data_IF_045312169937
#
_entry.id   IF_045312169937
#
_cell.length_a   1.000
_cell.length_b   1.000
_cell.length_c   1.000
_cell.angle_alpha   90.00
_cell.angle_beta   90.00
_cell.angle_gamma   90.00
#
_symmetry.space_group_name_H-M   'P 1'
#
loop_
_entity.id
_entity.type
_entity.pdbx_description
1 polymer ?
#
# COMPACT_ATOMS: atom_id res chain seq x y z
N UNK A 1 13.35 88.91 12.72
CA UNK A 1 13.64 88.54 11.66
C UNK A 1 13.56 86.70 11.30
N UNK A 2 12.88 86.29 10.35
CA UNK A 2 12.05 85.12 10.34
C UNK A 2 13.45 83.79 9.54
N UNK A 3 13.26 82.75 9.81
CA UNK A 3 13.77 81.89 9.45
C UNK A 3 12.71 80.50 9.08
N UNK A 4 12.13 80.26 7.79
CA UNK A 4 11.48 79.17 7.77
C UNK A 4 12.28 77.79 7.56
N UNK A 5 11.82 76.75 8.57
CA UNK A 5 12.45 75.52 7.93
C UNK A 5 11.23 74.34 7.46
N UNK A 6 12.12 74.16 6.09
CA UNK A 6 11.52 73.27 4.96
C UNK A 6 11.68 71.81 5.92
N UNK A 7 10.05 71.38 6.15
CA UNK A 7 10.02 69.61 6.20
C UNK A 7 10.48 68.81 4.85
N UNK A 8 10.93 68.38 5.00
CA UNK A 8 11.18 66.83 3.90
C UNK A 8 10.09 65.58 4.64
N UNK A 9 9.08 65.20 3.75
CA UNK A 9 8.58 64.24 3.85
C UNK A 9 9.32 63.06 3.62
N UNK A 10 9.22 61.76 4.61
CA UNK A 10 9.90 61.06 4.60
C UNK A 10 8.70 60.06 3.60
N UNK A 11 8.81 59.38 2.92
CA UNK A 11 8.05 58.61 2.18
C UNK A 11 8.18 56.80 3.13
N UNK A 12 7.04 56.79 3.64
CA UNK A 12 6.74 55.40 3.98
C UNK A 12 6.63 54.46 3.15
N UNK A 13 7.79 53.62 3.09
CA UNK A 13 7.36 52.39 2.04
C UNK A 13 6.93 51.48 2.61
N UNK A 14 5.62 51.35 2.06
CA UNK A 14 4.94 49.85 2.69
C UNK A 14 6.10 48.44 2.48
N UNK A 15 6.24 47.49 3.40
CA UNK A 15 6.09 46.31 3.67
C UNK A 15 5.44 45.39 3.20
N UNK A 16 4.70 44.99 2.12
CA UNK A 16 3.42 44.40 1.73
C UNK A 16 3.92 43.49 0.62
N UNK A 17 4.72 42.11 0.75
CA UNK A 17 4.61 40.97 0.30
C UNK A 17 5.89 40.61 0.46
N UNK A 18 5.63 39.79 1.87
CA UNK A 18 6.46 38.69 2.05
C UNK A 18 5.46 37.85 1.55
N UNK A 19 5.36 37.09 0.78
CA UNK A 19 4.75 35.44 0.34
C UNK A 19 5.66 34.10 0.94
N UNK A 20 4.67 34.62 1.92
CA UNK A 20 4.99 32.96 3.00
C UNK A 20 4.31 32.62 2.02
N UNK A 21 5.63 31.56 1.25
CA UNK A 21 5.69 30.30 0.31
C UNK A 21 4.82 28.95 1.19
N UNK A 22 3.67 28.77 1.25
CA UNK A 22 3.16 28.02 2.16
C UNK A 22 4.01 26.55 1.84
N UNK A 23 4.61 26.17 2.68
CA UNK A 23 5.82 25.04 2.47
C UNK A 23 4.71 23.70 2.45
N UNK A 24 4.58 22.70 0.75
CA UNK A 24 3.19 22.42 0.73
C UNK A 24 3.87 20.66 1.42
N UNK A 25 3.35 20.76 2.85
CA UNK A 25 3.92 19.64 3.64
C UNK A 25 3.35 17.90 3.27
N UNK A 26 4.19 17.09 2.54
CA UNK A 26 3.69 16.32 2.90
C UNK A 26 2.95 15.52 3.64
N UNK A 27 0.99 15.07 3.46
CA UNK A 27 0.27 14.76 4.49
C UNK A 27 -0.47 13.43 3.66
N UNK A 28 -0.38 12.75 3.04
CA UNK A 28 -0.53 11.59 1.69
C UNK A 28 -1.26 10.70 2.33
N UNK A 29 -0.30 10.24 3.12
CA UNK A 29 0.05 8.48 3.98
C UNK A 29 -0.29 9.27 5.65
N UNK A 30 -0.74 7.88 6.39
CA UNK A 30 -0.78 8.53 8.17
C UNK A 30 0.32 8.92 8.90
N UNK A 31 1.57 8.71 7.94
CA UNK A 31 3.20 9.20 8.32
C UNK A 31 3.10 10.12 8.65
N UNK A 32 2.16 11.50 8.02
CA UNK A 32 2.13 12.49 8.01
C UNK A 32 3.38 13.30 7.98
N UNK A 33 4.62 12.84 7.24
CA UNK A 33 5.93 13.49 7.41
C UNK A 33 6.00 14.89 7.50
N UNK A 34 5.52 15.47 7.06
CA UNK A 34 5.88 16.95 6.81
C UNK A 34 6.91 16.81 5.40
N UNK A 35 7.35 16.47 4.66
CA UNK A 35 8.10 16.27 4.12
C UNK A 35 8.13 17.12 2.64
N UNK A 36 9.01 18.31 2.09
CA UNK A 36 8.85 19.02 1.02
C UNK A 36 9.40 18.45 -0.19
N UNK A 37 8.47 17.13 -0.47
CA UNK A 37 9.00 16.09 -1.73
C UNK A 37 9.16 16.92 -2.90
N UNK A 38 8.43 17.86 -3.32
CA UNK A 38 8.10 18.54 -4.55
C UNK A 38 9.67 19.73 -4.86
N UNK A 39 10.68 19.78 -3.41
CA UNK A 39 11.62 20.69 -3.45
C UNK A 39 12.59 19.54 -2.96
N UNK A 40 12.92 18.36 -3.25
CA UNK A 40 13.75 17.17 -3.01
C UNK A 40 13.87 16.71 -1.58
N UNK A 41 13.11 17.00 -0.80
CA UNK A 41 13.00 16.68 0.42
C UNK A 41 12.41 15.04 0.52
N UNK A 42 13.20 14.28 0.98
CA UNK A 42 12.38 12.57 0.92
C UNK A 42 11.39 12.54 1.75
N UNK A 43 10.54 12.01 1.62
CA UNK A 43 9.69 11.23 2.77
C UNK A 43 9.84 10.68 3.86
N UNK A 44 9.55 9.94 4.97
CA UNK A 44 9.05 8.27 5.61
C UNK A 44 9.29 7.58 4.48
N UNK A 45 8.71 7.48 3.50
CA UNK A 45 9.10 6.47 2.26
C UNK A 45 10.01 6.64 1.78
N UNK A 46 10.54 7.51 1.60
CA UNK A 46 12.20 7.66 1.23
C UNK A 46 11.97 7.52 -0.07
N UNK A 47 11.02 8.71 -0.96
CA UNK A 47 11.15 8.89 -1.90
C UNK A 47 10.88 10.39 -2.01
N UNK A 48 10.88 11.19 -3.41
CA UNK A 48 10.56 12.69 -3.58
C UNK A 48 9.14 12.62 -4.25
N UNK A 49 8.54 13.67 -4.80
CA UNK A 49 7.63 13.46 -6.04
C UNK A 49 7.66 12.81 -7.40
N UNK A 50 8.75 12.52 -7.98
CA UNK A 50 8.85 11.51 -9.38
C UNK A 50 8.49 10.39 -8.49
N UNK A 51 7.45 9.40 -9.67
CA UNK A 51 7.40 8.27 -9.63
C UNK A 51 7.98 7.16 -9.62
N UNK A 52 8.95 6.65 -9.01
CA UNK A 52 9.74 5.78 -8.98
C UNK A 52 9.23 4.36 -9.08
N UNK A 53 9.21 3.96 -10.66
CA UNK A 53 8.27 2.46 -10.72
C UNK A 53 9.90 1.13 -11.01
N UNK A 54 9.62 0.38 -10.34
CA UNK A 54 10.68 -0.77 -10.01
C UNK A 54 10.91 -1.43 -11.24
N UNK A 55 9.16 -2.54 -11.46
CA UNK A 55 9.24 -3.40 -12.36
C UNK A 55 7.79 -2.97 -12.64
N UNK A 56 7.48 -3.34 -14.02
CA UNK A 56 6.30 -3.42 -14.94
C UNK A 56 6.39 -4.85 -15.73
N UNK A 57 5.19 -5.53 -15.19
CA UNK A 57 5.27 -7.22 -15.75
C UNK A 57 3.75 -8.11 -15.53
N UNK A 58 4.24 -9.19 -16.05
CA UNK A 58 2.70 -9.33 -15.83
C UNK A 58 3.29 -10.45 -14.62
N UNK A 59 2.51 -10.77 -13.46
CA UNK A 59 2.68 -11.30 -12.29
C UNK A 59 1.93 -12.56 -12.45
N UNK A 60 2.12 -13.50 -11.72
CA UNK A 60 1.40 -14.74 -11.71
C UNK A 60 0.92 -15.28 -10.04
N UNK A 61 1.60 -14.34 -9.25
CA UNK A 61 1.98 -15.26 -7.56
C UNK A 61 0.69 -14.45 -6.76
N UNK A 62 -0.11 -13.48 -7.48
CA UNK A 62 -1.06 -12.97 -6.73
C UNK A 62 -2.24 -14.10 -6.34
N UNK A 63 -3.02 -13.96 -5.47
CA UNK A 63 -4.81 -14.87 -5.83
C UNK A 63 -5.08 -15.03 -6.82
N UNK A 64 -5.78 -16.30 -7.30
CA UNK A 64 -5.70 -17.43 -8.77
C UNK A 64 -7.20 -16.09 -9.02
N UNK A 65 -7.70 -15.44 -8.00
CA UNK A 65 -8.77 -14.52 -8.99
C UNK A 65 -8.35 -13.15 -9.19
N UNK A 66 -7.30 -12.61 -8.72
CA UNK A 66 -6.48 -11.52 -9.38
C UNK A 66 -5.66 -12.08 -10.26
N UNK A 67 -4.39 -13.00 -10.06
CA UNK A 67 -3.50 -13.88 -11.60
C UNK A 67 -4.27 -14.11 -12.80
N UNK A 68 -5.52 -14.64 -12.31
CA UNK A 68 -6.32 -15.43 -13.37
C UNK A 68 -4.83 -16.19 -13.98
N UNK A 69 -5.74 -16.41 -15.69
CA UNK A 69 -4.31 -17.29 -16.69
C UNK A 69 -3.12 -16.69 -17.14
N UNK A 70 -3.30 -15.44 -17.53
CA UNK A 70 -2.54 -14.30 -17.57
C UNK A 70 -1.53 -13.73 -17.06
N UNK A 71 -2.11 -13.46 -15.68
CA UNK A 71 -1.13 -12.69 -14.55
C UNK A 71 -1.60 -11.23 -14.64
N UNK A 72 -1.21 -10.81 -13.29
CA UNK A 72 -1.82 -9.33 -13.32
C UNK A 72 -0.72 -8.52 -13.63
N UNK A 73 -0.89 -7.45 -14.10
CA UNK A 73 -0.32 -6.45 -15.05
C UNK A 73 -0.13 -5.85 -13.66
N UNK A 74 0.95 -5.92 -13.16
CA UNK A 74 1.72 -5.04 -11.96
C UNK A 74 2.50 -4.07 -12.21
N UNK A 75 2.62 -2.63 -11.34
CA UNK A 75 3.52 -1.89 -11.50
C UNK A 75 3.77 -1.89 -10.15
N UNK A 76 5.40 -2.07 -9.78
CA UNK A 76 5.68 -2.01 -8.51
C UNK A 76 6.30 -0.83 -8.33
N UNK A 77 6.29 -0.01 -7.01
CA UNK A 77 6.70 1.34 -6.93
C UNK A 77 7.70 1.22 -5.87
N UNK A 78 8.78 1.88 -5.88
CA UNK A 78 9.82 2.11 -5.08
C UNK A 78 9.71 3.00 -3.57
N UNK A 79 9.72 2.23 -2.72
CA UNK A 79 9.57 2.78 -1.41
C UNK A 79 8.64 2.61 -0.83
N UNK A 80 8.41 3.06 0.82
CA UNK A 80 7.10 2.46 1.34
C UNK A 80 6.57 3.24 2.58
N UNK A 81 5.73 3.54 2.95
CA UNK A 81 5.11 4.22 4.08
C UNK A 81 5.03 3.99 5.17
N UNK A 82 5.53 1.89 5.37
CA UNK A 82 5.17 1.30 6.18
C UNK A 82 6.62 0.79 6.59
N UNK A 83 7.23 0.53 6.20
CA UNK A 83 8.47 -0.05 5.91
C UNK A 83 9.07 -1.16 6.86
N UNK A 84 8.24 -2.24 6.52
CA UNK A 84 8.19 -3.54 8.04
C UNK A 84 9.49 -4.14 7.69
N UNK A 85 10.30 -4.44 9.30
CA UNK A 85 11.22 -5.68 9.27
C UNK A 85 11.66 -6.36 8.25
N UNK A 86 10.61 -7.54 8.14
CA UNK A 86 10.30 -8.71 6.85
C UNK A 86 9.90 -8.56 5.82
N UNK A 87 9.84 -7.36 5.11
CA UNK A 87 9.27 -7.03 3.65
C UNK A 87 10.13 -7.47 3.23
N UNK A 88 9.61 -8.52 2.04
CA UNK A 88 10.35 -9.58 0.91
C UNK A 88 10.79 -8.98 0.02
N UNK A 89 9.82 -7.51 -0.27
CA UNK A 89 10.64 -6.76 -1.60
C UNK A 89 11.54 -5.04 -0.59
N UNK A 90 12.18 -5.58 0.13
CA UNK A 90 13.20 -5.00 0.91
C UNK A 90 13.73 -4.08 -0.02
N UNK A 91 13.93 -4.47 -1.18
CA UNK A 91 15.46 -3.79 -2.35
C UNK A 91 15.06 -3.01 -2.10
N UNK A 92 13.60 -2.74 -2.74
CA UNK A 92 12.80 -1.53 -3.55
C UNK A 92 11.93 -0.46 -2.66
N UNK A 93 11.43 -1.58 -1.60
CA UNK A 93 10.59 -0.72 -0.40
C UNK A 93 11.58 0.26 0.43
N UNK A 94 13.15 -0.26 1.01
CA UNK A 94 14.00 0.57 1.72
C UNK A 94 14.90 1.03 0.88
N UNK A 95 15.00 0.57 -0.11
CA UNK A 95 16.03 1.76 -1.04
C UNK A 95 15.45 1.44 -2.05
N UNK A 96 15.16 3.04 -2.45
CA UNK A 96 14.17 3.29 -3.53
C UNK A 96 14.88 2.99 -5.49
N UNK A 97 14.77 1.94 -5.35
CA UNK A 97 15.49 1.77 -7.04
C UNK A 97 14.53 1.52 -8.31
N UNK A 98 14.74 2.22 -9.41
CA UNK A 98 14.23 2.13 -10.39
C UNK A 98 14.28 3.37 -11.08
N UNK A 99 13.34 3.55 -12.58
CA UNK A 99 13.35 4.54 -13.05
C UNK A 99 11.98 5.71 -12.59
N UNK A 100 12.13 7.09 -13.07
CA UNK A 100 10.87 7.90 -12.39
C UNK A 100 10.04 8.29 -13.73
N UNK A 101 9.08 7.55 -13.31
CA UNK A 101 7.93 7.92 -14.66
C UNK A 101 7.37 9.19 -14.86
N UNK A 102 6.61 10.09 -15.80
CA UNK A 102 6.45 10.55 -16.12
C UNK A 102 4.81 10.05 -16.03
N UNK A 103 3.66 10.76 -16.33
CA UNK A 103 2.25 10.49 -16.18
C UNK A 103 2.18 9.49 -17.32
N UNK A 104 2.16 10.20 -18.73
CA UNK A 104 2.51 9.87 -19.95
C UNK A 104 3.24 8.68 -19.99
N UNK A 105 4.58 8.30 -19.36
CA UNK A 105 5.13 7.06 -19.36
C UNK A 105 4.25 6.13 -18.71
N UNK A 106 3.56 6.64 -17.60
CA UNK A 106 3.06 5.37 -16.52
C UNK A 106 1.55 5.10 -17.89
N UNK A 107 1.14 5.89 -18.30
CA UNK A 107 0.10 5.51 -19.08
C UNK A 107 0.53 4.40 -20.12
N UNK A 108 1.68 4.63 -20.75
CA UNK A 108 2.02 3.73 -21.61
C UNK A 108 2.38 2.36 -21.81
N UNK A 109 2.91 2.30 -20.13
CA UNK A 109 3.27 0.92 -19.09
C UNK A 109 2.14 0.65 -19.09
N UNK A 110 0.59 0.70 -18.45
CA UNK A 110 -0.58 0.30 -18.32
C UNK A 110 -0.76 -0.11 -19.94
N UNK A 111 -1.35 0.62 -20.79
CA UNK A 111 -1.56 0.03 -22.51
C UNK A 111 -0.66 -1.37 -22.78
N UNK A 112 0.71 -1.12 -22.48
CA UNK A 112 1.67 -2.04 -23.16
C UNK A 112 1.37 -3.45 -22.26
N UNK A 113 0.54 -3.37 -20.76
CA UNK A 113 0.18 -4.77 -19.88
C UNK A 113 -1.39 -5.43 -20.81
N UNK A 114 -2.00 -4.04 -20.84
CA UNK A 114 -3.43 -4.32 -21.54
C UNK A 114 -2.51 -5.46 -23.19
N UNK A 115 -2.19 -4.81 -24.14
CA UNK A 115 -1.63 -5.23 -25.49
C UNK A 115 -0.79 -6.38 -25.05
N UNK A 116 -0.25 -6.72 -23.66
CA UNK A 116 -0.08 -8.11 -23.19
C UNK A 116 -0.88 -9.13 -22.85
N UNK A 117 -2.21 -8.92 -22.75
CA UNK A 117 -3.19 -9.32 -21.83
C UNK A 117 -3.17 -9.60 -20.51
N UNK A 118 -2.99 -8.80 -19.58
CA UNK A 118 -3.12 -8.47 -18.47
C UNK A 118 -4.07 -8.34 -17.82
N UNK A 119 -4.49 -9.05 -16.81
CA UNK A 119 -5.74 -9.57 -16.47
C UNK A 119 -6.43 -8.54 -15.74
N UNK A 120 -5.82 -7.32 -14.97
CA UNK A 120 -5.81 -6.48 -14.53
C UNK A 120 -4.77 -5.25 -14.47
N UNK A 121 -5.00 -4.35 -13.82
CA UNK A 121 -3.38 -3.14 -13.75
C UNK A 121 -3.65 -2.94 -11.91
N UNK A 122 -2.45 -3.57 -11.52
CA UNK A 122 -2.63 -3.39 -10.21
C UNK A 122 -0.97 -2.48 -10.31
N UNK A 123 -2.08 -1.87 -8.96
CA UNK A 123 -0.41 -0.47 -8.57
C UNK A 123 0.08 -1.15 -7.64
N UNK A 124 1.19 -1.86 -7.20
CA UNK A 124 2.05 -2.11 -5.67
C UNK A 124 2.55 -1.08 -5.20
N UNK A 125 2.29 -1.47 -3.88
CA UNK A 125 2.81 -0.10 -2.68
C UNK A 125 2.72 1.64 -3.35
N UNK A 126 1.46 2.04 -4.13
CA UNK A 126 1.62 2.97 -5.09
C UNK A 126 1.21 4.03 -3.47
N UNK A 127 0.72 4.40 -2.38
CA UNK A 127 0.16 5.03 -1.50
C UNK A 127 0.92 6.75 -1.59
N UNK A 128 2.18 6.68 -2.05
CA UNK A 128 3.01 7.48 -1.54
C UNK A 128 2.86 8.66 -2.61
N UNK A 129 2.21 7.87 -4.11
CA UNK A 129 1.95 8.80 -5.18
C UNK A 129 0.74 8.74 -5.76
N UNK A 130 -0.23 8.97 -4.60
CA UNK A 130 -1.91 8.85 -4.80
C UNK A 130 -1.96 9.85 -5.85
N UNK A 131 -1.68 10.94 -5.70
CA UNK A 131 -1.85 12.21 -6.37
C UNK A 131 -1.94 12.24 -8.02
N UNK A 132 -0.52 11.73 -8.43
CA UNK A 132 -0.14 11.45 -9.66
C UNK A 132 -0.82 10.42 -10.39
N UNK A 133 -1.11 9.10 -9.26
CA UNK A 133 -1.75 7.72 -10.28
C UNK A 133 -3.30 8.32 -10.27
N UNK A 134 -3.97 8.59 -9.52
CA UNK A 134 -5.14 9.56 -9.69
C UNK A 134 -5.44 10.31 -11.27
N UNK A 135 -4.32 10.94 -11.19
CA UNK A 135 -4.03 12.16 -12.03
C UNK A 135 -4.22 11.27 -13.58
N UNK A 136 -2.70 10.54 -13.86
CA UNK A 136 -3.11 9.05 -15.13
C UNK A 136 -4.91 8.15 -14.88
N UNK A 137 -5.27 8.11 -13.75
CA UNK A 137 -6.51 7.15 -14.15
C UNK A 137 -7.58 8.30 -14.68
N UNK A 138 -7.65 9.64 -14.48
CA UNK A 138 -8.56 10.34 -15.02
C UNK A 138 -8.10 10.73 -16.07
N UNK A 139 -6.83 10.42 -16.82
CA UNK A 139 -6.43 10.76 -18.02
C UNK A 139 -6.99 9.16 -19.20
N UNK A 140 -6.66 8.70 -17.92
CA UNK A 140 -6.44 6.99 -19.05
C UNK A 140 -6.85 6.20 -18.09
N UNK A 141 -8.13 5.55 -18.41
CA UNK A 141 -9.21 4.32 -18.22
C UNK A 141 -8.87 2.90 -18.62
N UNK A 142 -7.96 2.43 -17.76
CA UNK A 142 -8.35 0.91 -18.50
C UNK A 142 -9.38 -0.10 -18.90
N UNK A 143 -9.21 -1.23 -19.73
CA UNK A 143 -10.54 -1.52 -20.15
C UNK A 143 -10.56 -2.57 -18.87
N UNK A 144 -9.16 -3.53 -18.49
CA UNK A 144 -9.41 -3.82 -17.47
C UNK A 144 -9.05 -3.56 -15.60
N UNK A 145 -9.65 -4.75 -14.96
CA UNK A 145 -9.99 -3.93 -13.82
C UNK A 145 -8.94 -3.33 -13.39
N UNK A 146 -8.85 -2.47 -12.42
CA UNK A 146 -7.81 -1.61 -11.72
C UNK A 146 -7.31 -1.59 -10.25
N UNK A 147 -6.67 -2.26 -9.89
CA UNK A 147 -6.44 -3.11 -8.82
C UNK A 147 -5.27 -2.20 -7.98
N UNK A 148 -5.43 -2.12 -6.84
CA UNK A 148 -4.97 -1.08 -5.68
C UNK A 148 -4.38 -1.80 -4.64
N UNK A 149 -2.98 -2.43 -4.78
CA UNK A 149 -2.35 -2.87 -3.95
C UNK A 149 -1.45 -2.58 -2.79
N UNK A 150 -2.15 -2.53 -1.29
CA UNK A 150 -1.48 -1.87 -0.55
C UNK A 150 -0.80 -2.32 0.48
N UNK A 151 -0.13 -1.85 1.57
CA UNK A 151 0.25 -2.13 3.46
C UNK A 151 -0.80 -1.82 4.16
N UNK A 152 -2.24 -1.30 3.07
CA UNK A 152 -3.60 -1.06 4.47
C UNK A 152 -2.99 -0.01 5.45
N UNK A 153 -2.29 0.90 5.36
CA UNK A 153 -1.70 1.72 6.24
C UNK A 153 -2.25 2.82 5.46
N UNK A 154 -3.47 3.76 4.60
CA UNK A 154 -3.82 4.53 4.05
C UNK A 154 -4.67 5.73 5.40
N UNK A 155 -4.60 6.42 4.37
CA UNK A 155 -5.70 7.80 4.92
C UNK A 155 -7.05 7.88 4.34
N UNK A 156 -8.25 7.79 5.03
CA UNK A 156 -9.26 7.50 4.49
C UNK A 156 -9.84 9.19 3.56
N UNK A 157 -9.10 9.88 3.65
CA UNK A 157 -8.89 10.77 2.84
C UNK A 157 -8.42 11.00 1.36
N UNK A 158 -7.03 10.59 1.38
CA UNK A 158 -6.35 10.27 0.35
C UNK A 158 -7.30 9.25 -0.86
N UNK A 159 -7.38 7.72 0.22
CA UNK A 159 -8.86 6.92 -0.62
C UNK A 159 -9.77 7.64 -0.94
N UNK A 160 -10.31 8.74 -0.77
CA UNK A 160 -11.85 9.45 -1.15
C UNK A 160 -11.41 9.98 -2.51
N UNK A 161 -10.11 10.40 -2.87
CA UNK A 161 -9.48 10.82 -3.99
C UNK A 161 -9.80 9.68 -5.16
N UNK A 162 -9.70 8.35 -5.07
CA UNK A 162 -10.06 7.49 -5.75
C UNK A 162 -11.02 7.13 -6.17
N UNK A 163 -12.18 7.08 -5.76
CA UNK A 163 -13.60 6.64 -5.44
C UNK A 163 -14.23 6.95 -6.93
N UNK A 164 -14.67 5.86 -7.55
CA UNK A 164 -15.05 5.22 -8.68
C UNK A 164 -13.67 5.20 -9.87
N UNK A 165 -12.79 5.23 -9.21
CA UNK A 165 -11.31 5.17 -10.11
C UNK A 165 -10.87 3.70 -9.83
N UNK A 166 -10.67 3.43 -8.67
CA UNK A 166 -10.57 1.56 -8.30
C UNK A 166 -11.35 0.81 -8.49
N UNK A 167 -10.92 -0.23 -8.77
CA UNK A 167 -12.06 -1.68 -8.91
C UNK A 167 -11.88 -2.38 -7.88
N UNK A 168 -11.14 -2.84 -7.26
CA UNK A 168 -10.52 -4.02 -6.80
C UNK A 168 -9.68 -3.04 -5.42
N UNK A 169 -9.69 -3.20 -4.40
CA UNK A 169 -8.37 -3.21 -3.17
C UNK A 169 -8.10 -4.40 -2.76
N UNK A 170 -6.66 -4.05 -2.66
CA UNK A 170 -5.92 -5.33 -1.93
C UNK A 170 -5.10 -4.94 -0.25
N UNK A 171 -5.89 -4.58 0.31
CA UNK A 171 -5.36 -4.17 1.40
C UNK A 171 -4.81 -5.39 2.49
N UNK A 172 -3.54 -5.18 3.03
CA UNK A 172 -2.71 -6.05 4.25
C UNK A 172 -3.30 -5.43 5.33
N UNK A 173 -3.84 -6.50 6.09
CA UNK A 173 -4.19 -5.82 7.62
C UNK A 173 -3.48 -7.14 8.11
N UNK A 174 -1.90 -6.11 8.56
CA UNK A 174 -0.73 -7.47 8.73
C UNK A 174 -0.92 -7.16 10.71
N UNK A 175 -1.06 -6.20 11.36
CA UNK A 175 -1.08 -6.37 13.17
C UNK A 175 -2.11 -5.43 13.77
N UNK A 176 -2.49 -6.55 14.69
CA UNK A 176 -3.67 -5.73 15.62
C UNK A 176 -2.86 -5.54 16.78
N UNK A 177 -1.96 -5.80 17.36
CA UNK A 177 -0.97 -5.24 18.10
C UNK A 177 -0.22 -3.60 18.20
N UNK A 178 -0.76 -3.09 19.02
CA UNK A 178 0.35 -1.95 18.52
C UNK A 178 1.82 -1.65 19.16
N UNK A 179 2.12 -3.21 19.51
CA UNK A 179 3.28 -2.86 20.38
C UNK A 179 4.55 -4.12 19.04
N UNK A 180 3.62 -5.17 18.44
CA UNK A 180 3.58 -5.36 17.12
C UNK A 180 4.06 -4.64 16.31
N UNK A 181 3.29 -3.45 15.87
CA UNK A 181 3.22 -2.96 14.49
C UNK A 181 4.25 -1.67 14.58
N UNK A 182 4.45 -1.34 16.12
CA UNK A 182 5.56 -0.64 16.40
C UNK A 182 6.95 -1.31 16.39
N UNK A 183 6.97 -2.30 16.77
CA UNK A 183 8.14 -2.84 16.90
C UNK A 183 8.90 -3.50 15.01
N UNK A 184 8.02 -3.70 14.64
CA UNK A 184 8.18 -4.40 13.18
C UNK A 184 7.87 -3.47 11.79
N UNK A 185 7.11 -2.47 12.75
CA UNK A 185 7.04 -1.52 11.09
C UNK A 185 6.82 0.16 11.40
N UNK A 186 7.70 0.21 13.15
CA UNK A 186 7.52 1.68 13.75
C UNK A 186 6.14 2.46 13.75
N UNK A 187 4.67 1.54 13.72
CA UNK A 187 4.05 2.44 13.39
C UNK A 187 2.62 2.06 14.62
N UNK A 188 2.79 2.58 16.02
CA UNK A 188 1.87 1.71 17.09
C UNK A 188 0.55 2.04 16.36
N UNK A 189 -0.04 2.98 15.53
CA UNK A 189 -1.68 3.16 15.38
C UNK A 189 -2.12 2.42 13.92
N UNK A 190 -0.76 1.41 13.30
CA UNK A 190 -1.65 0.63 12.73
C UNK A 190 -2.41 0.19 12.23
N UNK A 191 -2.83 -0.43 13.16
CA UNK A 191 -4.96 -0.94 13.04
C UNK A 191 -5.65 -0.40 12.72
N UNK A 192 -5.87 0.47 13.56
CA UNK A 192 -6.85 1.69 13.88
C UNK A 192 -6.92 1.91 12.21
N UNK A 193 -5.99 2.59 11.67
CA UNK A 193 -5.62 3.50 10.41
C UNK A 193 -5.69 2.67 9.52
N UNK A 194 -5.38 1.09 9.44
CA UNK A 194 -5.43 0.25 7.97
C UNK A 194 -6.74 -0.22 8.22
N UNK A 195 -7.55 -0.44 9.57
CA UNK A 195 -8.35 -0.67 9.31
C UNK A 195 -10.14 0.32 8.95
N UNK A 196 -9.68 1.74 9.35
CA UNK A 196 -10.64 2.94 8.64
C UNK A 196 -10.39 2.54 7.29
N UNK A 197 -9.17 2.17 6.78
CA UNK A 197 -8.81 2.77 5.14
C UNK A 197 -9.61 0.88 4.98
N UNK A 198 -9.57 0.60 4.94
CA UNK A 198 -10.19 -0.95 5.00
C UNK A 198 -11.65 -0.66 5.08
N UNK A 199 -12.40 0.12 5.73
CA UNK A 199 -13.95 0.54 5.88
C UNK A 199 -14.23 1.29 4.51
N UNK A 200 -13.27 2.29 4.20
CA UNK A 200 -13.84 3.60 3.30
C UNK A 200 -13.44 2.75 1.54
N UNK A 201 -12.11 1.60 1.35
CA UNK A 201 -12.31 0.58 0.52
C UNK A 201 -14.03 -0.10 -0.13
N UNK A 202 -14.15 -0.79 1.33
CA UNK A 202 -15.32 -1.38 1.15
C UNK A 202 -16.25 -0.60 0.77
N UNK A 203 -16.86 0.38 1.36
CA UNK A 203 -17.44 1.39 0.98
C UNK A 203 -17.60 2.24 -0.17
N UNK A 204 -16.67 2.30 -1.11
CA UNK A 204 -16.24 2.56 -2.49
C UNK A 204 -17.04 1.31 -3.62
N UNK A 205 -16.16 0.80 -3.20
CA UNK A 205 -16.19 -1.23 -4.34
C UNK A 205 -17.06 -2.21 -3.94
N UNK A 206 -17.95 -2.00 -2.71
CA UNK A 206 -19.14 -2.79 -2.54
C UNK A 206 -18.58 -4.42 -2.63
N UNK A 207 -19.28 -5.13 -2.33
CA UNK A 207 -19.42 -6.70 -2.08
C UNK A 207 -18.53 -7.45 -3.32
N UNK A 208 -17.65 -8.30 -3.39
CA UNK A 208 -16.80 -8.66 -4.09
C UNK A 208 -17.88 -9.43 -5.16
N UNK A 209 -17.25 -9.48 -6.63
CA UNK A 209 -18.32 -9.14 -7.72
C UNK A 209 -16.81 -9.88 -8.56
N UNK A 210 -17.80 -11.44 -8.64
CA UNK A 210 -16.43 -12.54 -9.54
C UNK A 210 -17.39 -12.57 -10.78
N UNK A 211 -16.50 -12.58 -12.00
CA UNK A 211 -17.01 -13.33 -13.57
C UNK A 211 -16.99 -14.55 -13.39
N UNK A 212 -17.25 -15.00 -14.20
CA UNK A 212 -17.51 -16.85 -14.94
C UNK A 212 -16.72 -17.49 -14.57
N UNK A 213 -15.50 -17.11 -14.45
CA UNK A 213 -14.09 -17.85 -14.88
C UNK A 213 -13.35 -17.74 -13.23
N UNK A 214 -14.09 -16.66 -11.97
CA UNK A 214 -13.87 -16.79 -11.13
C UNK A 214 -12.88 -15.68 -10.79
N UNK A 215 -12.63 -14.47 -11.35
CA UNK A 215 -11.57 -13.67 -11.34
C UNK A 215 -12.81 -12.23 -10.62
N UNK A 216 -12.24 -11.64 -9.72
CA UNK A 216 -12.64 -10.49 -8.95
C UNK A 216 -12.44 -9.32 -9.90
N UNK A 217 -13.79 -9.04 -10.30
CA UNK A 217 -13.92 -7.85 -10.97
C UNK A 217 -13.89 -6.63 -10.31
N UNK A 218 -14.53 -6.70 -9.24
CA UNK A 218 -14.73 -5.26 -8.16
C UNK A 218 -14.50 -6.04 -6.44
N UNK A 219 -14.37 -5.14 -5.70
CA UNK A 219 -14.52 -5.57 -4.36
C UNK A 219 -13.16 -5.12 -3.46
N UNK A 220 -13.46 -5.14 -2.41
CA UNK A 220 -12.22 -5.60 -0.96
C UNK A 220 -11.34 -6.94 -1.48
N UNK A 221 -10.36 -7.10 -0.97
CA UNK A 221 -9.88 -8.61 -0.43
C UNK A 221 -8.79 -8.48 0.38
N UNK A 222 -9.30 -8.70 1.28
CA UNK A 222 -8.45 -8.38 2.86
C UNK A 222 -7.07 -9.33 2.89
N UNK A 223 -5.52 -9.23 2.90
CA UNK A 223 -4.88 -10.18 3.05
C UNK A 223 -4.54 -10.48 4.14
N UNK A 224 -4.05 -11.01 4.94
CA UNK A 224 -3.52 -11.67 6.34
C UNK A 224 -2.33 -11.97 6.53
N UNK A 225 -1.26 -12.08 6.57
CA UNK A 225 0.16 -12.53 6.42
C UNK A 225 0.20 -13.26 7.98
N UNK A 226 0.07 -14.84 8.19
CA UNK A 226 -0.11 -15.05 9.65
C UNK A 226 2.01 -15.43 9.57
N UNK A 227 2.28 -14.35 10.74
CA UNK A 227 3.22 -14.63 11.47
C UNK A 227 3.87 -15.56 12.48
N UNK A 228 5.11 -16.17 12.28
CA UNK A 228 5.58 -17.35 13.51
C UNK A 228 5.45 -16.60 14.80
N UNK A 229 4.71 -17.00 15.63
CA UNK A 229 5.16 -17.14 16.98
C UNK A 229 3.87 -15.82 17.39
N UNK A 230 3.01 -15.22 16.41
CA UNK A 230 1.86 -14.80 16.37
C UNK A 230 0.60 -14.94 15.85
N UNK A 231 0.42 -16.00 16.46
CA UNK A 231 -1.21 -16.28 15.87
C UNK A 231 -2.06 -15.95 16.74
N UNK A 232 -1.84 -15.33 17.95
CA UNK A 232 -2.98 -14.65 18.63
C UNK A 232 -3.17 -12.84 18.03
N UNK A 233 -2.36 -12.47 17.31
CA UNK A 233 -2.46 -11.41 16.84
C UNK A 233 -3.57 -11.53 15.61
N UNK A 234 -3.30 -12.45 14.90
CA UNK A 234 -4.08 -12.96 13.82
C UNK A 234 -5.49 -13.46 14.12
N UNK A 235 -5.79 -14.22 15.43
CA UNK A 235 -7.17 -14.20 15.62
C UNK A 235 -8.17 -13.47 16.58
N UNK A 236 -7.00 -11.88 16.92
CA UNK A 236 -7.80 -10.83 16.94
C UNK A 236 -8.03 -9.91 15.68
N UNK A 237 -7.60 -9.95 14.75
CA UNK A 237 -7.26 -9.73 13.18
C UNK A 237 -8.52 -10.30 12.74
N UNK A 238 -8.67 -11.80 12.80
CA UNK A 238 -9.53 -12.29 12.20
C UNK A 238 -11.53 -11.85 13.25
N UNK A 239 -11.19 -12.10 14.30
CA UNK A 239 -12.08 -11.24 15.04
C UNK A 239 -12.59 -10.13 14.70
N UNK A 240 -11.89 -9.11 15.15
CA UNK A 240 -12.10 -7.73 14.25
C UNK A 240 -13.44 -7.58 12.60
N UNK A 241 -12.44 -8.82 12.38
CA UNK A 241 -12.76 -8.52 10.42
C UNK A 241 -14.39 -9.52 10.92
N UNK A 242 -14.47 -10.63 11.18
CA UNK A 242 -15.67 -10.87 11.49
C UNK A 242 -16.74 -10.03 12.13
N UNK A 243 -16.83 -9.57 13.49
CA UNK A 243 -17.48 -8.57 14.34
C UNK A 243 -17.92 -7.17 13.89
N UNK A 244 -16.92 -7.15 12.81
CA UNK A 244 -16.67 -5.13 12.31
C UNK A 244 -17.11 -4.89 10.85
N UNK A 245 -16.95 -5.71 9.99
CA UNK A 245 -16.85 -6.11 8.63
C UNK A 245 -18.59 -6.98 8.02
N UNK A 246 -19.01 -6.38 7.01
CA UNK A 246 -20.00 -7.14 6.42
C UNK A 246 -19.64 -8.64 6.28
N UNK A 247 -20.24 -9.46 6.35
CA UNK A 247 -20.15 -11.00 6.28
C UNK A 247 -19.79 -11.41 4.53
N UNK A 248 -20.05 -10.67 3.76
CA UNK A 248 -19.60 -11.21 2.49
C UNK A 248 -18.42 -10.52 2.02
N UNK A 249 -17.30 -10.04 3.15
CA UNK A 249 -15.90 -9.43 3.01
C UNK A 249 -15.09 -10.60 2.91
N UNK A 250 -14.61 -10.28 1.67
CA UNK A 250 -13.10 -11.46 0.90
C UNK A 250 -11.83 -11.39 1.85
N UNK A 251 -11.30 -12.60 2.64
CA UNK A 251 -10.39 -12.50 2.87
C UNK A 251 -9.21 -13.58 2.64
N UNK A 252 -8.05 -13.35 2.42
CA UNK A 252 -6.88 -13.88 1.71
C UNK A 252 -6.12 -14.49 3.46
N UNK A 253 -5.80 -15.56 3.30
CA UNK A 253 -4.76 -15.86 4.62
C UNK A 253 -3.96 -16.27 3.89
N UNK A 254 -2.88 -16.01 4.03
CA UNK A 254 -1.57 -15.77 3.84
C UNK A 254 -0.49 -16.62 4.66
N UNK A 255 0.20 -17.86 4.22
CA UNK A 255 1.74 -18.34 5.08
C UNK A 255 2.76 -18.35 4.47
N UNK A 256 2.67 -17.51 3.45
CA UNK A 256 4.25 -17.41 2.71
C UNK A 256 5.24 -17.09 3.20
N UNK A 257 4.77 -16.48 4.62
CA UNK A 257 6.37 -15.83 4.97
C UNK A 257 7.62 -16.86 5.25
N UNK A 258 8.51 -16.05 4.78
CA UNK A 258 10.21 -16.31 5.22
C UNK A 258 11.00 -15.38 5.56
N UNK A 259 12.56 -15.96 6.49
CA UNK A 259 12.88 -14.82 6.92
C UNK A 259 13.86 -14.41 5.92
N UNK A 260 13.75 -13.05 5.56
CA UNK A 260 15.04 -12.55 4.43
C UNK A 260 16.49 -12.83 4.72
N UNK A 261 17.31 -12.82 4.15
CA UNK A 261 18.83 -12.62 4.64
C UNK A 261 19.09 -11.70 5.22
N UNK A 262 18.94 -9.98 4.83
CA UNK A 262 18.67 -8.69 5.46
C UNK A 262 18.05 -9.61 6.97
N UNK A 263 16.91 -10.12 7.60
CA UNK A 263 16.60 -10.38 8.69
C UNK A 263 17.30 -11.20 9.38
N UNK A 264 17.63 -12.04 8.76
CA UNK A 264 18.89 -13.04 9.74
C UNK A 264 20.01 -12.73 9.66
N UNK A 265 20.86 -11.66 8.72
CA UNK A 265 22.01 -11.19 9.36
C UNK A 265 21.72 -9.98 10.64
N UNK A 266 20.57 -8.89 10.68
CA UNK A 266 20.40 -8.27 11.65
C UNK A 266 20.25 -8.74 13.19
N UNK A 267 19.80 -10.32 13.26
CA UNK A 267 19.37 -11.17 14.13
C UNK A 267 18.23 -10.35 15.46
N UNK A 268 17.85 -9.52 15.18
CA UNK A 268 17.57 -8.45 16.25
C UNK A 268 16.19 -9.21 16.59
N UNK A 269 15.44 -10.20 15.66
CA UNK A 269 14.06 -10.35 16.10
C UNK A 269 14.38 -12.15 15.61
N UNK A 270 14.28 -12.82 16.99
CA UNK A 270 14.78 -14.03 16.78
C UNK A 270 13.31 -15.21 16.33
N UNK A 271 12.21 -14.46 17.20
CA UNK A 271 10.80 -14.99 16.91
C UNK A 271 10.43 -14.96 15.35
N UNK A 272 10.93 -13.97 14.47
CA UNK A 272 10.91 -14.10 13.41
C UNK A 272 11.84 -14.83 12.17
N UNK A 273 13.17 -15.66 12.87
CA UNK A 273 14.44 -16.54 12.11
C UNK A 273 13.78 -18.00 11.56
N UNK A 274 12.54 -18.14 11.42
CA UNK A 274 12.27 -18.89 11.07
C UNK A 274 10.66 -18.87 10.36
N UNK A 275 10.60 -20.15 9.49
CA UNK A 275 8.41 -19.81 8.74
C UNK A 275 7.77 -20.55 9.77
N UNK A 276 6.79 -20.46 9.17
CA UNK A 276 5.18 -20.84 9.98
C UNK A 276 5.27 -22.03 9.75
N UNK A 277 5.09 -22.93 11.20
CA UNK A 277 4.84 -23.91 11.62
C UNK A 277 3.48 -24.68 11.22
N UNK A 278 3.33 -25.96 10.68
CA UNK A 278 1.99 -26.30 10.56
C UNK A 278 0.62 -26.03 11.72
N UNK A 279 1.49 -26.49 13.14
CA UNK A 279 0.16 -26.16 13.64
C UNK A 279 -0.14 -24.74 14.05
N UNK A 280 0.47 -23.81 13.76
CA UNK A 280 0.64 -22.47 14.09
C UNK A 280 -0.51 -22.13 13.26
N UNK A 281 -0.18 -22.55 11.93
CA UNK A 281 -1.36 -22.15 10.29
C UNK A 281 -2.33 -22.58 10.67
N UNK A 282 -2.94 -23.94 11.22
CA UNK A 282 -4.03 -24.96 11.59
C UNK A 282 -5.09 -24.41 12.02
N UNK A 283 -4.34 -23.89 13.23
CA UNK A 283 -5.10 -22.93 13.88
C UNK A 283 -5.62 -21.72 14.05
N UNK A 284 -5.04 -20.89 13.10
CA UNK A 284 -5.66 -19.88 12.91
C UNK A 284 -6.33 -20.05 11.45
N UNK A 285 -6.54 -21.09 10.86
CA UNK A 285 -7.18 -21.52 9.65
C UNK A 285 -8.44 -22.08 10.71
N UNK A 286 -8.07 -22.94 11.73
CA UNK A 286 -9.70 -23.41 12.24
C UNK A 286 -10.19 -22.06 12.94
N UNK A 287 -9.69 -21.05 13.82
CA UNK A 287 -10.44 -19.69 13.87
C UNK A 287 -10.67 -19.03 12.94
N UNK A 288 -10.25 -18.81 12.06
CA UNK A 288 -11.05 -18.56 10.45
C UNK A 288 -12.26 -18.97 10.12
N UNK A 289 -12.26 -20.12 10.00
CA UNK A 289 -13.58 -21.03 9.76
C UNK A 289 -14.77 -20.79 11.15
N UNK A 290 -14.22 -20.77 12.38
CA UNK A 290 -14.93 -20.73 13.38
C UNK A 290 -15.77 -19.50 13.51
N UNK A 291 -15.09 -18.24 13.54
CA UNK A 291 -15.95 -17.04 12.57
C UNK A 291 -16.72 -16.91 11.92
N UNK A 292 -17.04 -18.12 11.03
CA UNK A 292 -17.32 -18.12 9.81
C UNK A 292 -17.09 -17.25 8.68
N UNK A 293 -15.80 -16.64 8.66
CA UNK A 293 -15.42 -16.03 7.59
C UNK A 293 -14.85 -17.61 6.46
N UNK A 294 -15.95 -17.60 5.42
CA UNK A 294 -16.24 -18.36 4.10
C UNK A 294 -15.84 -17.62 2.78
N UNK A 295 -15.85 -16.51 2.71
CA UNK A 295 -15.95 -15.78 1.51
C UNK A 295 -14.12 -15.28 1.65
N UNK A 296 -13.31 -16.26 0.42
CA UNK A 296 -11.73 -15.84 0.58
C UNK A 296 -10.78 -17.43 0.19
N UNK A 297 -10.05 -16.68 0.34
CA UNK A 297 -8.58 -18.23 0.30
C UNK A 297 -7.98 -17.79 1.42
N UNK A 298 -7.32 -19.86 1.12
CA UNK A 298 -6.34 -20.31 2.41
C UNK A 298 -5.13 -20.54 1.35
N UNK A 299 -4.03 -20.14 1.85
CA UNK A 299 -2.57 -20.35 0.96
C UNK A 299 -2.55 -21.64 1.43
N UNK A 300 -1.52 -22.26 0.63
CA UNK A 300 -0.74 -23.60 1.68
C UNK A 300 0.63 -23.48 1.59
N UNK A 301 0.95 -24.31 2.89
CA UNK A 301 2.16 -24.25 3.64
C UNK A 301 3.43 -24.06 2.69
N UNK A 302 2.91 -24.54 1.33
CA UNK A 302 4.07 -24.83 0.01
C UNK A 302 4.66 -23.35 -0.69
N UNK A 303 3.84 -22.61 -0.38
CA UNK A 303 3.85 -21.22 -0.71
C UNK A 303 4.96 -19.99 -0.24
N UNK A 304 5.43 -20.90 1.16
CA UNK A 304 6.23 -20.42 1.59
C UNK A 304 7.62 -20.33 1.27
N UNK A 305 8.36 -19.79 -0.13
CA UNK A 305 9.18 -19.63 -0.88
C UNK A 305 9.74 -18.19 -1.75
N UNK A 306 10.62 -18.08 -1.83
CA UNK A 306 10.96 -17.04 -2.86
C UNK A 306 10.17 -16.87 -3.94
N UNK A 307 9.58 -17.82 -5.04
CA UNK A 307 8.84 -18.05 -6.18
C UNK A 307 7.63 -16.82 -5.89
N UNK A 308 7.76 -16.23 -4.95
CA UNK A 308 6.26 -15.26 -5.07
C UNK A 308 7.09 -14.07 -5.06
N UNK A 309 8.55 -13.56 -4.90
CA UNK A 309 9.06 -12.74 -4.75
C UNK A 309 9.32 -12.22 -6.12
N UNK A 310 9.22 -10.82 -7.21
CA UNK A 310 10.02 -10.52 -8.30
C UNK A 310 11.43 -10.95 -8.43
N UNK A 311 11.91 -10.95 -9.45
CA UNK A 311 13.85 -10.30 -9.39
C UNK A 311 13.55 -8.98 -9.92
N UNK A 312 14.39 -8.46 -9.27
CA UNK A 312 14.67 -6.56 -9.06
C UNK A 312 15.94 -6.95 -10.26
N UNK A 313 16.06 -6.70 -11.57
CA UNK A 313 16.81 -6.33 -12.63
C UNK A 313 17.28 -4.89 -12.59
N UNK A 314 17.29 -4.14 -11.20
CA UNK A 314 17.41 -2.71 -11.28
C UNK A 314 18.82 -2.46 -11.10
#
# INVERSE_FOLDING_TARGET
MTVRNKERGSSESDPLFSGETSKMECRICPRECGSDRKNGVLGKCRCGDGMIVSLVGLHKGEEPCISGKNGAGTIFFAGCSLGCVFCQNSEISRTPRGRIYSESELIDAIKSLEDRGAENIEFVTATHYSEQIRSVLEKYKPSVPVVWNSSGYEKVETLGLFDGLIDVYLPDLKFFSSDLSRRYAACPDYFEKAFSAIREMRRQTGGCVFDGDGKLLRGTLIRHLVLPSHIHDSFEILKRIAEDLPRDICVSLLCQYFPTEELKKKNEYPELLRKLKRKEYSAVIDRFLALGLENGFVQELSSATEKYVPVWDI
#
